data_IF_389653895004
#
_entry.id   IF_389653895004
#
_cell.length_a   1.000
_cell.length_b   1.000
_cell.length_c   1.000
_cell.angle_alpha   90.00
_cell.angle_beta   90.00
_cell.angle_gamma   90.00
#
_symmetry.space_group_name_H-M   'P 1'
#
loop_
_entity.id
_entity.type
_entity.pdbx_description
1 polymer ?
#
# COMPACT_ATOMS: atom_id res chain seq x y z
N UNK A 1 2.86 28.08 26.26
CA UNK A 1 1.61 27.27 25.59
C UNK A 1 1.79 27.64 24.59
N UNK A 2 2.63 28.70 23.53
CA UNK A 2 2.89 29.30 21.87
C UNK A 2 3.72 28.07 21.29
N UNK A 3 4.95 27.53 22.04
CA UNK A 3 5.77 26.59 20.89
C UNK A 3 5.30 25.49 20.68
N UNK A 4 3.79 25.20 20.71
CA UNK A 4 3.14 24.08 20.13
C UNK A 4 2.26 24.39 18.77
N UNK A 5 1.87 25.48 18.52
CA UNK A 5 1.13 25.86 17.43
C UNK A 5 2.45 25.95 16.04
N UNK A 6 3.59 26.62 16.83
CA UNK A 6 4.37 26.57 15.10
C UNK A 6 4.84 25.71 15.10
N UNK A 7 4.72 24.13 15.73
CA UNK A 7 5.45 22.60 15.22
C UNK A 7 4.84 22.04 14.59
N UNK A 8 3.10 22.28 14.71
CA UNK A 8 2.04 21.97 14.28
C UNK A 8 2.24 22.35 12.87
N UNK A 9 1.96 23.69 12.41
CA UNK A 9 1.73 24.38 11.10
C UNK A 9 3.33 23.91 10.62
N UNK A 10 4.13 23.44 10.90
CA UNK A 10 5.23 23.12 10.06
C UNK A 10 4.79 21.07 9.91
N UNK A 11 4.40 20.31 10.29
CA UNK A 11 3.69 19.10 10.47
C UNK A 11 2.52 19.09 9.43
N UNK A 12 1.61 20.36 9.27
CA UNK A 12 0.84 20.38 8.40
C UNK A 12 1.37 20.71 7.12
N UNK A 13 2.26 21.28 6.41
CA UNK A 13 2.90 21.69 5.66
C UNK A 13 3.54 20.76 5.22
N UNK A 14 4.30 19.37 5.55
CA UNK A 14 5.32 18.42 5.10
C UNK A 14 4.18 17.65 4.38
N UNK A 15 3.26 17.57 5.18
CA UNK A 15 1.71 16.58 4.85
C UNK A 15 1.03 17.13 3.43
N UNK A 16 0.90 18.77 3.33
CA UNK A 16 0.28 18.95 2.15
C UNK A 16 1.00 18.88 0.82
N UNK A 17 2.30 18.40 0.97
CA UNK A 17 3.38 17.51 -0.58
C UNK A 17 2.42 16.40 -0.75
N UNK A 18 1.61 15.17 0.32
CA UNK A 18 1.09 13.96 -0.12
C UNK A 18 0.13 14.10 -1.03
N UNK A 19 0.08 13.87 -2.28
CA UNK A 19 -1.41 14.01 -3.17
C UNK A 19 -1.90 12.60 -2.39
N UNK A 20 -3.20 13.04 -2.39
CA UNK A 20 -4.42 11.99 -2.25
C UNK A 20 -4.76 11.42 -3.10
N UNK A 21 -5.16 10.27 -3.14
CA UNK A 21 -5.84 9.36 -4.08
C UNK A 21 -7.18 10.05 -4.66
N UNK A 22 -6.95 10.06 -6.14
CA UNK A 22 -7.81 10.89 -7.15
C UNK A 22 -9.19 11.64 -6.44
N UNK A 23 -9.03 12.60 -6.54
CA UNK A 23 -10.48 13.32 -6.01
C UNK A 23 -10.64 13.75 -4.97
N UNK A 24 -9.80 13.43 -3.72
CA UNK A 24 -10.31 14.03 -2.56
C UNK A 24 -9.09 15.01 -2.01
N UNK A 25 -8.99 16.59 -1.42
CA UNK A 25 -8.27 17.34 -1.12
C UNK A 25 -8.02 16.86 0.41
N UNK A 26 -6.82 17.21 0.52
CA UNK A 26 -5.96 16.62 1.45
C UNK A 26 -6.49 16.80 2.74
N UNK A 27 -7.06 18.04 2.82
CA UNK A 27 -7.93 18.92 4.31
C UNK A 27 -9.54 17.87 4.98
N UNK A 28 -9.78 17.21 3.58
CA UNK A 28 -10.85 15.84 3.80
C UNK A 28 -10.43 14.80 4.12
N UNK A 29 -9.74 14.35 3.66
CA UNK A 29 -8.60 13.61 4.45
C UNK A 29 -7.86 13.23 5.72
N UNK A 30 -7.51 14.52 6.08
CA UNK A 30 -7.06 14.63 7.27
C UNK A 30 -8.41 15.01 8.83
N UNK A 31 -9.12 15.36 7.59
CA UNK A 31 -10.70 15.72 8.65
C UNK A 31 -11.30 14.20 9.36
N UNK A 32 -11.33 13.58 8.19
CA UNK A 32 -11.71 11.96 8.32
C UNK A 32 -10.74 11.20 8.90
N UNK A 33 -9.63 11.18 9.05
CA UNK A 33 -8.52 10.38 9.78
C UNK A 33 -8.68 11.21 10.95
N UNK A 34 -9.05 12.02 11.68
CA UNK A 34 -9.69 12.91 12.92
C UNK A 34 -10.27 11.98 13.38
N UNK A 35 -11.52 12.24 12.71
CA UNK A 35 -12.96 11.62 12.97
C UNK A 35 -12.82 10.07 13.39
N UNK A 36 -12.11 9.21 12.71
CA UNK A 36 -11.87 7.66 13.17
C UNK A 36 -11.16 7.62 14.56
N UNK A 37 -10.02 8.68 14.31
CA UNK A 37 -9.08 8.76 15.98
C UNK A 37 -9.68 9.25 17.08
N UNK A 38 -10.92 10.16 16.72
CA UNK A 38 -11.75 10.78 18.06
C UNK A 38 -13.07 9.63 18.53
N UNK A 39 -13.39 9.03 17.59
CA UNK A 39 -14.77 7.92 17.30
C UNK A 39 -13.69 6.60 18.72
N UNK A 40 -12.30 6.58 18.62
CA UNK A 40 -11.92 5.80 19.47
C UNK A 40 -11.38 6.47 20.31
N UNK A 41 -11.32 7.07 21.18
CA UNK A 41 -11.09 8.38 22.00
C UNK A 41 -9.12 8.48 21.78
N UNK A 42 -9.03 8.60 20.47
CA UNK A 42 -7.19 8.44 20.43
C UNK A 42 -6.66 7.48 20.72
N UNK A 43 -7.53 6.16 21.21
CA UNK A 43 -6.57 5.05 22.23
C UNK A 43 -5.63 4.23 20.92
N UNK A 44 -4.02 3.62 22.06
CA UNK A 44 -3.60 3.02 21.12
C UNK A 44 -3.84 2.10 20.44
N UNK A 45 -4.74 0.83 21.28
CA UNK A 45 -5.72 -0.43 20.50
C UNK A 45 -6.44 0.21 19.02
N UNK A 46 -6.73 0.98 18.96
CA UNK A 46 -6.79 1.84 17.48
C UNK A 46 -6.19 1.84 16.29
N UNK A 47 -4.97 1.43 16.34
CA UNK A 47 -3.62 1.79 15.85
C UNK A 47 -3.79 1.08 14.35
N UNK A 48 -4.32 -0.11 14.15
CA UNK A 48 -4.14 -1.13 12.78
C UNK A 48 -5.90 -0.48 12.26
N UNK A 49 -6.90 0.25 12.77
CA UNK A 49 -7.65 0.93 12.27
C UNK A 49 -7.96 2.55 11.87
N UNK A 50 -6.91 3.13 12.73
CA UNK A 50 -6.50 4.23 12.25
C UNK A 50 -5.26 3.88 10.84
N UNK A 51 -4.42 3.27 11.13
CA UNK A 51 -3.03 2.86 10.01
C UNK A 51 -4.26 2.49 8.35
N UNK A 52 -5.30 1.67 8.85
CA UNK A 52 -6.27 0.87 7.47
C UNK A 52 -6.45 2.48 7.21
N UNK A 53 -7.56 3.09 7.90
CA UNK A 53 -7.83 4.55 7.49
C UNK A 53 -7.39 5.50 6.63
N UNK A 54 -6.01 5.60 7.41
CA UNK A 54 -4.98 6.81 6.52
C UNK A 54 -4.51 5.69 5.32
N UNK A 55 -4.40 4.57 5.12
CA UNK A 55 -3.80 4.19 3.75
C UNK A 55 -4.85 3.94 2.79
N UNK A 56 -6.27 4.38 3.71
CA UNK A 56 -7.25 4.37 2.54
C UNK A 56 -7.29 5.54 1.68
N UNK A 57 -7.73 6.74 2.49
CA UNK A 57 -7.36 7.78 2.24
C UNK A 57 -6.16 8.53 1.64
N UNK A 58 -4.56 8.31 1.93
CA UNK A 58 -3.54 9.11 1.53
C UNK A 58 -2.88 7.89 0.22
N UNK A 59 -3.57 6.17 0.29
CA UNK A 59 -3.00 5.30 -0.93
C UNK A 59 -1.76 4.35 -0.34
N UNK A 60 -1.51 5.65 0.77
CA UNK A 60 -0.33 4.60 1.22
C UNK A 60 0.51 5.30 2.60
N UNK A 61 1.00 4.62 3.59
CA UNK A 61 1.97 5.33 4.96
C UNK A 61 2.98 5.97 4.48
N UNK A 62 3.15 7.31 4.71
CA UNK A 62 4.25 8.32 4.77
C UNK A 62 4.68 8.16 5.80
N UNK A 63 6.45 8.24 5.80
CA UNK A 63 6.75 9.11 7.26
C UNK A 63 6.25 9.82 7.99
N UNK A 64 5.84 11.34 7.57
CA UNK A 64 5.66 12.32 8.28
C UNK A 64 3.72 11.64 8.82
N UNK A 65 2.66 10.84 8.00
CA UNK A 65 1.78 10.49 8.30
C UNK A 65 2.13 9.53 9.65
N UNK A 66 2.82 8.77 9.59
CA UNK A 66 3.43 7.77 10.66
C UNK A 66 3.81 8.44 11.88
N UNK A 67 4.46 9.33 12.01
CA UNK A 67 4.53 10.72 12.89
C UNK A 67 3.71 11.19 13.39
N UNK A 68 2.44 11.42 12.90
CA UNK A 68 1.67 12.36 13.31
C UNK A 68 0.33 11.33 13.70
N UNK A 69 0.46 10.42 13.47
CA UNK A 69 -0.39 8.88 14.01
C UNK A 69 0.06 8.74 15.38
N UNK A 70 1.26 8.50 15.11
CA UNK A 70 1.89 8.28 16.91
C UNK A 70 1.87 9.24 17.50
N UNK A 71 1.90 10.27 17.31
CA UNK A 71 2.10 11.57 17.95
C UNK A 71 0.15 11.46 18.96
N UNK A 72 -0.72 11.49 17.79
CA UNK A 72 -2.39 11.92 18.01
C UNK A 72 -2.40 10.80 18.93
N UNK A 73 -1.81 9.37 18.76
CA UNK A 73 -2.34 8.38 19.99
C UNK A 73 -1.95 8.47 20.99
N UNK A 74 -0.42 9.16 21.07
CA UNK A 74 0.46 8.93 22.19
C UNK A 74 1.27 7.71 22.62
N UNK A 75 1.39 7.39 20.99
CA UNK A 75 2.20 6.06 21.10
C UNK A 75 3.65 6.83 20.48
N UNK A 76 4.70 5.43 21.24
CA UNK A 76 6.30 5.78 20.79
C UNK A 76 6.21 5.05 19.01
N UNK A 77 6.67 6.07 18.42
CA UNK A 77 6.89 5.53 16.60
C UNK A 77 7.20 4.69 16.59
N UNK A 78 8.50 3.79 17.38
CA UNK A 78 9.13 2.68 17.22
C UNK A 78 7.37 1.63 16.98
N UNK A 79 6.47 1.52 17.87
CA UNK A 79 5.33 0.79 17.84
C UNK A 79 4.71 1.00 16.78
N UNK A 80 4.10 2.08 16.64
CA UNK A 80 3.58 2.59 15.05
C UNK A 80 4.78 2.16 13.74
N UNK A 81 5.80 1.96 13.59
CA UNK A 81 6.44 1.52 12.82
C UNK A 81 6.44 -0.29 12.59
N UNK A 82 6.60 -0.66 13.94
CA UNK A 82 6.83 -2.16 14.58
C UNK A 82 5.48 -2.62 13.79
N UNK A 83 3.89 -1.92 13.87
CA UNK A 83 2.94 -2.83 13.49
C UNK A 83 2.63 -2.17 12.36
N UNK A 84 2.99 -1.23 11.80
CA UNK A 84 3.00 -1.08 10.30
C UNK A 84 3.47 -1.68 9.46
N UNK A 85 5.38 -2.11 9.85
CA UNK A 85 5.78 -3.13 9.03
C UNK A 85 5.75 -4.43 8.78
N UNK A 86 4.87 -5.26 10.38
CA UNK A 86 4.71 -6.46 10.66
C UNK A 86 3.46 -6.71 9.96
N UNK A 87 2.55 -6.24 9.69
CA UNK A 87 1.11 -6.42 8.88
C UNK A 87 1.67 -5.98 6.85
N UNK A 88 1.78 -7.41 6.45
CA UNK A 88 2.06 -7.11 4.72
C UNK A 88 0.82 -6.00 4.15
N UNK A 89 -0.42 -5.94 4.43
CA UNK A 89 -1.41 -4.75 4.32
C UNK A 89 -1.11 -3.89 4.10
N UNK A 90 0.25 -2.99 4.63
CA UNK A 90 0.61 -1.31 4.44
C UNK A 90 1.58 -1.73 3.60
N UNK A 91 1.63 -0.46 2.92
CA UNK A 91 2.40 0.35 1.79
C UNK A 91 2.81 1.53 2.57
N UNK A 92 4.21 1.33 2.33
CA UNK A 92 5.13 2.76 2.36
C UNK A 92 5.73 3.57 0.98
N UNK A 93 5.29 3.17 0.10
CA UNK A 93 5.19 3.89 -0.94
C UNK A 93 4.53 4.16 -2.12
N UNK A 94 3.83 4.82 -2.23
CA UNK A 94 3.31 5.48 -3.43
C UNK A 94 2.62 4.32 -4.28
N UNK A 95 1.57 3.93 -4.77
CA UNK A 95 1.16 2.67 -5.04
C UNK A 95 1.62 3.18 -6.75
N UNK A 96 2.10 2.66 -7.64
CA UNK A 96 2.19 3.22 -9.16
C UNK A 96 0.63 2.66 -9.81
N UNK A 97 0.76 3.24 -11.02
CA UNK A 97 -0.33 3.23 -11.82
C UNK A 97 -1.27 2.06 -12.02
N UNK A 98 -0.27 0.86 -11.63
CA UNK A 98 -0.91 -0.62 -11.79
C UNK A 98 -0.18 -1.27 -11.01
N UNK A 99 -0.79 -2.97 -10.73
CA UNK A 99 -0.22 -3.91 -10.01
C UNK A 99 -0.11 -4.99 -10.84
N UNK A 100 0.61 -5.52 -9.95
CA UNK A 100 0.76 -7.06 -10.32
C UNK A 100 1.29 -7.87 -9.01
N UNK A 101 -0.04 -8.89 -8.59
CA UNK A 101 0.84 -9.57 -7.66
C UNK A 101 0.85 -11.13 -7.73
N UNK A 102 1.88 -11.15 -7.88
CA UNK A 102 2.17 -12.65 -8.22
C UNK A 102 2.55 -13.22 -7.12
N UNK A 103 0.98 -14.49 -7.41
CA UNK A 103 1.02 -15.59 -6.26
C UNK A 103 2.38 -16.39 -6.03
N UNK A 104 2.76 -16.82 -5.00
CA UNK A 104 4.23 -17.58 -4.77
C UNK A 104 3.56 -18.23 -3.43
N UNK A 105 1.98 -18.85 -3.17
CA UNK A 105 1.64 -19.57 -2.60
C UNK A 105 2.27 -21.58 -2.89
N UNK A 106 2.38 -22.39 -2.25
CA UNK A 106 2.66 -23.90 -2.50
C UNK A 106 2.87 -24.12 -3.86
N UNK A 107 2.10 -24.28 -4.31
CA UNK A 107 1.29 -25.08 -6.05
C UNK A 107 1.91 -23.89 -6.84
N UNK A 108 1.87 -22.65 -6.57
CA UNK A 108 2.10 -21.84 -7.68
C UNK A 108 3.66 -21.66 -7.95
N UNK A 109 3.78 -22.02 -7.01
CA UNK A 109 5.55 -21.81 -6.45
C UNK A 109 5.76 -22.81 -7.43
N UNK A 110 5.45 -24.20 -7.04
CA UNK A 110 5.91 -25.26 -7.96
C UNK A 110 5.93 -24.88 -9.10
N UNK A 111 4.72 -24.74 -9.49
CA UNK A 111 4.34 -24.55 -11.23
C UNK A 111 5.37 -23.25 -11.83
N UNK A 112 5.95 -22.75 -11.28
CA UNK A 112 6.58 -21.28 -12.34
C UNK A 112 6.36 -20.02 -11.34
N UNK A 113 6.14 -19.99 -9.80
CA UNK A 113 5.51 -18.66 -9.49
C UNK A 113 6.96 -17.68 -9.53
N UNK A 114 8.41 -18.13 -8.74
CA UNK A 114 9.33 -17.88 -8.81
C UNK A 114 9.75 -17.08 -10.25
N UNK A 115 9.85 -17.34 -11.46
CA UNK A 115 10.19 -17.37 -13.01
C UNK A 115 9.11 -16.11 -13.32
N UNK A 116 7.70 -16.29 -13.25
CA UNK A 116 6.99 -15.31 -13.20
C UNK A 116 7.55 -14.20 -12.42
N UNK A 117 7.36 -14.04 -10.84
CA UNK A 117 8.46 -12.89 -10.15
C UNK A 117 9.48 -12.23 -10.80
N UNK A 118 10.46 -13.13 -11.01
CA UNK A 118 11.46 -12.74 -12.09
C UNK A 118 11.45 -12.09 -13.20
N UNK A 119 10.73 -12.16 -13.82
CA UNK A 119 9.47 -11.65 -15.39
C UNK A 119 8.88 -10.77 -15.02
N UNK A 120 8.06 -10.36 -14.06
CA UNK A 120 7.53 -9.28 -13.62
C UNK A 120 8.45 -7.88 -12.93
N UNK A 121 9.10 -8.84 -12.60
CA UNK A 121 10.06 -7.66 -11.89
C UNK A 121 11.13 -6.80 -12.75
N UNK A 122 11.26 -7.37 -14.29
CA UNK A 122 12.44 -7.58 -15.12
C UNK A 122 11.37 -6.70 -15.93
N UNK A 123 10.19 -6.68 -16.24
CA UNK A 123 9.09 -5.91 -16.89
C UNK A 123 8.53 -4.65 -16.39
N UNK A 124 8.88 -4.61 -14.77
CA UNK A 124 8.14 -3.65 -14.24
C UNK A 124 9.60 -2.60 -13.66
N UNK A 125 10.67 -2.88 -14.33
CA UNK A 125 11.78 -1.70 -14.29
C UNK A 125 11.86 -1.19 -14.88
N UNK A 126 11.48 0.11 -14.26
CA UNK A 126 11.12 1.67 -15.39
C UNK A 126 10.03 1.80 -15.93
N UNK A 127 9.23 0.93 -15.12
CA UNK A 127 7.67 1.31 -15.84
C UNK A 127 6.34 1.54 -14.94
N UNK A 128 5.68 1.92 -14.98
CA UNK A 128 4.81 2.27 -13.72
C UNK A 128 3.96 1.16 -13.09
N UNK A 129 4.75 -0.23 -12.85
CA UNK A 129 4.50 -1.39 -12.32
C UNK A 129 4.83 -1.31 -11.08
N UNK A 130 4.15 -1.65 -9.73
CA UNK A 130 4.02 -2.64 -8.64
C UNK A 130 3.68 -3.54 -8.70
N UNK A 131 4.96 -4.26 -8.10
CA UNK A 131 5.47 -5.25 -8.37
C UNK A 131 5.03 -6.26 -7.04
N UNK A 132 4.10 -7.00 -6.40
CA UNK A 132 4.18 -7.75 -5.09
C UNK A 132 4.27 -9.33 -5.23
N UNK A 133 4.99 -9.75 -4.12
CA UNK A 133 4.84 -10.91 -3.90
C UNK A 133 3.62 -11.51 -2.73
N UNK A 134 2.23 -12.10 -3.68
CA UNK A 134 1.06 -12.16 -2.72
C UNK A 134 1.43 -13.66 -2.44
N UNK A 135 0.73 -13.84 -1.14
CA UNK A 135 0.74 -15.35 -0.47
C UNK A 135 -0.61 -16.13 -1.90
N UNK A 136 -1.08 -17.49 -0.84
CA UNK A 136 -1.67 -17.98 -1.80
C UNK A 136 -3.37 -17.60 -2.06
N UNK A 137 -3.86 -17.43 -2.87
CA UNK A 137 -5.26 -16.63 -3.40
C UNK A 137 -5.81 -17.28 -3.71
N UNK A 138 -5.72 -19.04 -2.96
CA UNK A 138 -6.90 -19.75 -2.91
C UNK A 138 -7.41 -21.01 -4.50
N UNK A 139 -6.81 -20.28 -5.67
CA UNK A 139 -7.20 -20.51 -6.64
C UNK A 139 -5.91 -21.71 -7.37
N UNK A 140 -5.29 -23.05 -6.68
CA UNK A 140 -4.54 -23.60 -6.88
C UNK A 140 -4.71 -24.58 -7.59
N UNK A 141 -5.81 -24.64 -8.25
CA UNK A 141 -6.55 -25.63 -9.26
C UNK A 141 -6.06 -24.63 -10.89
N UNK A 142 -6.14 -23.80 -10.50
CA UNK A 142 -5.13 -22.70 -11.36
C UNK A 142 -3.94 -22.15 -11.74
N UNK A 143 -2.98 -22.72 -11.00
CA UNK A 143 -1.70 -22.34 -11.25
C UNK A 143 -0.90 -22.41 -12.10
N UNK A 144 -0.06 -21.29 -12.75
CA UNK A 144 0.50 -20.42 -11.50
C UNK A 144 -0.49 -19.03 -11.73
N UNK A 145 -0.86 -18.29 -10.87
CA UNK A 145 -1.62 -17.16 -10.69
C UNK A 145 -1.44 -15.89 -10.68
N UNK A 146 -1.60 -14.46 -11.63
CA UNK A 146 -1.23 -13.50 -11.26
C UNK A 146 -2.33 -12.68 -10.94
N UNK A 147 -2.33 -11.51 -10.42
CA UNK A 147 -3.44 -10.53 -10.10
C UNK A 147 -2.48 -9.82 -10.92
N UNK A 148 -3.53 -8.77 -11.78
CA UNK A 148 -3.19 -7.80 -12.54
C UNK A 148 -4.42 -6.19 -12.30
N UNK A 149 -3.90 -5.79 -12.41
CA UNK A 149 -4.92 -4.46 -11.19
C UNK A 149 -6.16 -5.00 -10.89
N UNK A 150 -6.02 -5.83 -9.87
CA UNK A 150 -7.20 -6.60 -9.22
C UNK A 150 -7.96 -7.74 -9.91
N UNK A 151 -7.54 -7.95 -11.64
CA UNK A 151 -7.93 -8.93 -12.32
C UNK A 151 -6.85 -10.61 -11.90
N UNK A 152 -7.88 -11.35 -11.58
CA UNK A 152 -6.69 -12.68 -11.65
C UNK A 152 -6.91 -13.12 -12.76
N UNK A 153 -5.37 -13.88 -13.11
CA UNK A 153 -5.07 -14.13 -14.18
C UNK A 153 -4.78 -15.65 -14.04
N UNK A 154 -4.63 -16.90 -14.49
CA UNK A 154 -4.60 -18.20 -14.25
C UNK A 154 -3.66 -18.99 -15.36
N UNK A 155 -3.08 -20.09 -14.79
CA UNK A 155 -2.28 -20.32 -16.15
C UNK A 155 -1.43 -19.78 -16.82
N UNK A 156 -0.61 -18.69 -16.03
CA UNK A 156 0.09 -17.78 -16.81
C UNK A 156 1.46 -18.26 -17.01
N UNK A 157 2.10 -17.76 -18.19
CA UNK A 157 3.65 -18.43 -18.52
C UNK A 157 3.92 -16.84 -18.35
N UNK A 158 5.41 -16.79 -18.60
CA UNK A 158 6.30 -15.80 -18.70
C UNK A 158 6.05 -14.89 -19.79
N UNK A 159 5.43 -15.93 -21.54
CA UNK A 159 5.45 -14.86 -22.21
C UNK A 159 3.54 -14.54 -22.48
N UNK A 160 3.12 -14.86 -21.94
CA UNK A 160 1.73 -13.57 -21.71
C UNK A 160 1.80 -13.22 -20.40
N UNK A 161 2.80 -12.80 -19.69
CA UNK A 161 2.81 -11.86 -18.51
C UNK A 161 3.44 -10.87 -19.12
N UNK A 162 4.56 -11.03 -20.13
CA UNK A 162 4.93 -10.50 -21.12
C UNK A 162 4.10 -8.97 -21.87
N UNK A 163 3.47 -9.53 -22.04
CA UNK A 163 2.49 -9.21 -23.29
C UNK A 163 1.51 -9.03 -22.20
N UNK A 164 0.97 -9.40 -20.78
CA UNK A 164 -0.09 -8.49 -20.50
C UNK A 164 0.55 -7.47 -19.99
N UNK A 165 1.68 -6.84 -19.48
CA UNK A 165 3.05 -5.95 -18.86
C UNK A 165 2.94 -5.31 -20.24
N UNK A 166 3.39 -5.70 -21.50
CA UNK A 166 3.79 -4.73 -22.96
C UNK A 166 2.66 -3.97 -23.21
N UNK A 167 1.23 -4.99 -23.39
CA UNK A 167 0.24 -3.83 -24.11
C UNK A 167 -0.67 -2.43 -23.54
N UNK A 168 0.34 -2.40 -21.94
CA UNK A 168 -0.57 -1.40 -21.67
C UNK A 168 0.24 0.18 -22.01
N UNK A 169 0.86 -0.01 -23.42
CA UNK A 169 1.18 1.53 -23.79
C UNK A 169 -0.14 1.83 -24.89
N UNK A 170 -1.37 0.77 -24.90
CA UNK A 170 -2.53 1.29 -26.02
C UNK A 170 -3.78 1.42 -25.04
N UNK A 171 -4.37 2.10 -23.88
CA UNK A 171 -5.39 2.89 -23.62
C UNK A 171 -5.02 3.89 -22.88
#
# INVERSE_FOLDING_TARGET
MRLVCSWWERMGNEIAGIEGVAGMRNDDARIQLEHVMARHDYSGSALIEVLHTAQQLYGYLSKPLLKSVAHKLRLPLSKVLGVATFYHLFRFQPPRERTAVVCLGTVCYAAGGTELMTTAQRQGAGREWTIEAGRCVGSCGLAPVVICDGHARSRVTPALLEGLMGDAAKV
#
